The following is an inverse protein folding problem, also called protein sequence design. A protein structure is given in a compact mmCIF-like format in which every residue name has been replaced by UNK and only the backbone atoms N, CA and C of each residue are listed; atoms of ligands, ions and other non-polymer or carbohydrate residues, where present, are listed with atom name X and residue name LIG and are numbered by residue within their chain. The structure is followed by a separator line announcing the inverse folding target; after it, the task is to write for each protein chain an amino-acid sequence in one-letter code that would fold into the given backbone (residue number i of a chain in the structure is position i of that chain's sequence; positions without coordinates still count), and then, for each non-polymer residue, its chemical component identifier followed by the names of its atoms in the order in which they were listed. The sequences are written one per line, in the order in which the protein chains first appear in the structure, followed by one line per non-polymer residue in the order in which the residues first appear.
data_IF_791955052321
#
_entry.id   IF_791955052321
#
_cell.length_a   1.000
_cell.length_b   1.000
_cell.length_c   1.000
_cell.angle_alpha   90.00
_cell.angle_beta   90.00
_cell.angle_gamma   90.00
#
_symmetry.space_group_name_H-M   'P 1'
#
loop_
_entity.id
_entity.type
_entity.pdbx_description
1 polymer ?
#
# COMPACT_ATOMS: atom_id res chain seq x y z
N UNK A 1 -7.51 -26.62 14.46
CA UNK A 1 -7.47 -25.94 13.12
C UNK A 1 -5.87 -25.40 13.63
N UNK A 2 -4.69 -25.79 12.81
CA UNK A 2 -3.48 -24.97 12.72
C UNK A 2 -4.08 -23.24 13.00
N UNK A 3 -3.80 -22.31 13.91
CA UNK A 3 -3.78 -21.02 13.75
C UNK A 3 -2.25 -20.97 12.87
N UNK A 4 -2.72 -20.41 11.09
CA UNK A 4 -1.42 -20.51 10.26
C UNK A 4 -0.98 -18.73 10.98
N UNK A 5 -0.16 -18.59 11.51
CA UNK A 5 0.39 -17.79 11.79
C UNK A 5 0.80 -16.78 10.61
N UNK A 6 0.46 -15.31 10.77
CA UNK A 6 1.27 -14.31 9.70
C UNK A 6 2.73 -14.44 9.87
N UNK A 7 3.11 -14.42 8.80
CA UNK A 7 4.85 -14.19 9.35
C UNK A 7 5.01 -13.03 9.26
N UNK A 8 6.18 -12.87 9.89
CA UNK A 8 6.34 -11.52 10.53
C UNK A 8 8.20 -10.53 10.21
N UNK A 9 8.06 -9.85 9.68
CA UNK A 9 9.65 -8.84 9.22
C UNK A 9 9.65 -7.92 10.09
N UNK A 10 11.08 -7.14 10.55
CA UNK A 10 11.10 -6.32 11.06
C UNK A 10 12.42 -5.65 10.42
N UNK A 11 12.37 -4.41 9.90
CA UNK A 11 12.82 -3.88 9.34
C UNK A 11 13.45 -2.84 9.46
N UNK A 12 14.79 -2.53 9.36
CA UNK A 12 15.22 -0.40 9.70
C UNK A 12 16.32 -0.02 9.14
N UNK A 13 16.20 1.01 9.35
CA UNK A 13 17.14 1.70 8.34
C UNK A 13 16.76 3.26 7.64
N UNK A 14 17.17 3.79 6.35
CA UNK A 14 16.82 5.41 5.61
C UNK A 14 15.24 4.25 5.06
N UNK A 15 14.88 5.54 4.35
CA UNK A 15 13.62 5.09 3.11
C UNK A 15 14.61 3.94 2.16
N UNK A 16 15.38 3.88 1.53
CA UNK A 16 16.25 3.02 0.57
C UNK A 16 16.39 1.61 1.08
N UNK A 17 17.11 1.44 2.54
CA UNK A 17 17.28 0.45 2.62
C UNK A 17 16.48 -0.16 3.44
N UNK A 18 15.19 0.32 3.94
CA UNK A 18 13.78 0.06 4.27
C UNK A 18 13.09 -0.60 3.36
N UNK A 19 13.70 -0.10 2.06
CA UNK A 19 12.62 -0.56 0.84
C UNK A 19 13.32 -1.65 0.50
N UNK A 20 14.59 -1.61 0.26
CA UNK A 20 15.60 -2.92 -0.34
C UNK A 20 15.41 -4.25 0.52
N UNK A 21 15.09 -4.31 2.26
CA UNK A 21 15.03 -4.83 2.96
C UNK A 21 13.85 -5.36 2.82
N UNK A 22 12.83 -4.54 2.70
CA UNK A 22 10.97 -5.02 2.01
C UNK A 22 11.13 -5.80 0.86
N UNK A 23 11.83 -5.43 -0.44
CA UNK A 23 11.71 -5.83 -1.86
C UNK A 23 12.62 -7.47 -1.51
N UNK A 24 13.76 -7.23 -0.71
CA UNK A 24 14.39 -8.68 -1.03
C UNK A 24 13.43 -9.73 -0.08
N UNK A 25 13.00 -9.54 0.68
CA UNK A 25 11.75 -10.16 1.64
C UNK A 25 10.38 -11.01 0.73
N UNK A 26 10.01 -9.75 -0.31
CA UNK A 26 9.00 -10.07 -0.78
C UNK A 26 9.32 -10.58 -2.24
N UNK A 27 10.91 -10.70 -3.02
CA UNK A 27 11.06 -10.65 -4.17
C UNK A 27 10.60 -11.96 -5.04
N UNK A 28 10.19 -13.59 -4.29
CA UNK A 28 9.57 -14.72 -4.64
C UNK A 28 8.03 -14.23 -4.90
N UNK A 29 7.31 -13.60 -3.56
CA UNK A 29 5.68 -13.42 -3.74
C UNK A 29 6.00 -12.10 -4.83
N UNK A 30 6.63 -11.69 -4.80
CA UNK A 30 6.21 -10.35 -6.02
C UNK A 30 6.09 -11.30 -7.48
N UNK A 31 7.43 -11.99 -8.22
CA UNK A 31 7.49 -13.03 -9.27
C UNK A 31 6.38 -14.19 -9.21
N UNK A 32 5.73 -14.91 -8.14
CA UNK A 32 4.96 -15.86 -7.80
C UNK A 32 3.51 -15.84 -8.31
N UNK A 33 3.09 -14.42 -6.97
CA UNK A 33 2.11 -13.84 -7.06
C UNK A 33 1.60 -13.06 -7.89
N UNK A 34 2.13 -11.88 -7.13
CA UNK A 34 1.77 -10.49 -7.99
C UNK A 34 1.70 -10.25 -9.53
N UNK A 35 3.09 -10.74 -9.94
CA UNK A 35 3.03 -10.61 -11.69
C UNK A 35 2.42 -11.62 -12.51
N UNK A 36 2.33 -12.44 -12.15
CA UNK A 36 1.27 -13.42 -12.52
C UNK A 36 -0.99 -13.29 -12.43
N UNK A 37 -0.79 -11.95 -11.48
CA UNK A 37 -2.37 -11.08 -11.45
C UNK A 37 -2.90 -10.86 -12.81
N UNK A 38 -3.95 -11.10 -12.55
CA UNK A 38 -4.79 -10.81 -14.31
C UNK A 38 -4.48 -8.88 -14.32
N UNK A 39 -5.07 -8.57 -12.97
CA UNK A 39 -5.38 -7.35 -12.87
C UNK A 39 -3.85 -6.50 -13.09
N UNK A 40 -2.53 -7.01 -12.44
CA UNK A 40 -1.58 -6.54 -12.79
C UNK A 40 -0.61 -6.44 -13.99
N UNK A 41 -1.30 -7.46 -15.06
CA UNK A 41 -0.94 -7.78 -15.80
C UNK A 41 -1.64 -7.05 -17.14
N UNK A 42 -2.83 -6.73 -16.62
CA UNK A 42 -3.60 -5.66 -18.01
C UNK A 42 -3.15 -4.48 -17.21
N UNK A 43 -3.15 -3.73 -16.17
CA UNK A 43 -2.48 -2.35 -15.80
C UNK A 43 -0.70 -2.35 -16.12
N UNK A 44 -0.21 -3.13 -15.90
CA UNK A 44 0.95 -2.97 -17.11
C UNK A 44 1.34 -3.21 -18.39
N UNK A 45 -0.28 -3.88 -19.45
CA UNK A 45 0.16 -4.24 -20.65
C UNK A 45 -0.41 -2.34 -21.37
N UNK A 46 -1.19 -1.32 -20.59
CA UNK A 46 -1.73 -0.75 -20.61
C UNK A 46 -1.07 0.44 -20.09
N UNK A 47 -0.30 0.89 -18.71
CA UNK A 47 0.07 2.05 -18.66
C UNK A 47 1.81 1.87 -18.68
N UNK A 48 2.28 0.60 -18.88
CA UNK A 48 4.01 1.02 -18.80
C UNK A 48 4.44 2.08 -20.34
N UNK A 49 5.30 2.76 -19.54
CA UNK A 49 5.86 3.71 -20.62
C UNK A 49 4.98 4.96 -20.71
N UNK A 50 3.61 4.66 -19.72
CA UNK A 50 2.60 5.77 -20.31
C UNK A 50 2.99 7.49 -20.06
N UNK A 51 2.48 8.30 -20.76
CA UNK A 51 2.70 9.59 -20.24
C UNK A 51 2.12 10.14 -18.99
N UNK A 52 0.77 9.36 -18.40
CA UNK A 52 -0.34 9.44 -17.62
C UNK A 52 0.64 8.95 -16.22
N UNK A 53 1.27 7.54 -16.42
CA UNK A 53 2.06 6.71 -15.23
C UNK A 53 3.38 7.76 -14.74
N UNK A 54 3.75 8.50 -16.06
CA UNK A 54 4.68 9.37 -15.94
C UNK A 54 4.39 10.31 -15.05
N UNK A 55 3.36 11.09 -14.91
CA UNK A 55 2.81 12.50 -14.27
C UNK A 55 2.13 11.53 -12.41
N UNK A 56 1.94 10.68 -12.86
CA UNK A 56 1.53 10.30 -11.42
C UNK A 56 3.15 9.82 -10.67
N UNK A 57 4.17 9.18 -11.48
CA UNK A 57 5.50 9.04 -11.03
C UNK A 57 6.03 10.71 -10.22
N UNK A 58 5.54 11.69 -11.21
CA UNK A 58 6.25 12.91 -11.16
C UNK A 58 5.79 13.88 -9.52
N UNK A 59 4.36 13.27 -9.46
CA UNK A 59 3.92 13.92 -8.81
C UNK A 59 4.19 13.40 -7.55
N UNK A 60 4.43 12.11 -7.43
CA UNK A 60 5.06 11.07 -6.23
C UNK A 60 5.99 11.94 -5.75
N UNK A 61 7.20 11.79 -6.65
CA UNK A 61 8.65 12.48 -6.71
C UNK A 61 8.45 14.20 -6.24
N UNK A 62 7.49 14.54 -6.73
CA UNK A 62 7.46 15.85 -6.09
C UNK A 62 7.28 16.63 -4.67
N UNK A 63 6.13 15.66 -3.98
CA UNK A 63 5.55 15.89 -2.85
C UNK A 63 5.84 14.52 -1.77
N UNK A 64 6.52 13.79 -2.13
CA UNK A 64 6.73 12.36 -1.31
C UNK A 64 8.14 11.66 -1.83
N UNK A 65 9.14 12.43 -2.56
CA UNK A 65 10.43 11.87 -2.57
C UNK A 65 11.10 10.71 -1.63
N UNK A 66 10.73 10.86 -0.36
CA UNK A 66 11.15 9.73 0.54
C UNK A 66 10.55 8.35 0.32
N UNK A 67 9.21 8.19 -0.24
CA UNK A 67 8.34 6.96 -0.26
C UNK A 67 9.01 6.72 -1.71
N UNK A 68 8.84 7.53 -2.65
CA UNK A 68 9.22 7.05 -4.01
C UNK A 68 10.93 6.30 -3.56
N UNK A 69 12.14 6.59 -3.02
CA UNK A 69 13.47 6.09 -2.31
C UNK A 69 12.97 4.38 -1.77
N UNK A 70 11.69 4.56 -1.06
CA UNK A 70 11.79 3.42 -0.52
C UNK A 70 10.72 2.41 -1.47
N UNK A 71 10.11 3.21 -2.60
CA UNK A 71 9.78 1.98 -3.48
C UNK A 71 10.98 1.88 -4.42
N UNK A 72 11.43 2.20 -5.06
CA UNK A 72 12.85 2.25 -5.77
C UNK A 72 13.84 1.40 -4.95
N UNK A 73 14.20 1.15 -3.63
CA UNK A 73 14.64 0.11 -2.57
C UNK A 73 13.83 -1.03 -2.84
N UNK A 74 12.85 -0.87 -2.73
CA UNK A 74 11.94 -2.12 -2.91
C UNK A 74 12.11 -3.23 -4.67
N UNK A 75 11.68 -2.19 -5.43
CA UNK A 75 12.38 -2.69 -6.59
C UNK A 75 14.03 -3.41 -6.68
N UNK A 76 14.72 -2.70 -6.08
CA UNK A 76 15.69 -3.32 -6.17
C UNK A 76 16.62 -4.41 -5.31
N UNK A 77 15.45 -4.61 -4.16
CA UNK A 77 15.40 -5.61 -3.09
C UNK A 77 14.94 -6.71 -3.83
N UNK A 78 13.89 -6.62 -4.83
CA UNK A 78 13.09 -7.80 -4.94
C UNK A 78 13.87 -7.61 -6.61
N UNK A 79 14.69 -7.06 -6.89
CA UNK A 79 15.36 -7.25 -8.59
C UNK A 79 13.96 -7.07 -9.64
N UNK A 80 13.37 -6.03 -9.26
CA UNK A 80 12.36 -5.58 -10.64
C UNK A 80 12.82 -4.23 -11.18
N UNK A 81 11.84 -4.28 -12.25
CA UNK A 81 12.12 -2.25 -12.39
C UNK A 81 11.18 -1.96 -11.50
N UNK A 82 11.41 -0.46 -11.05
CA UNK A 82 10.89 0.63 -10.62
C UNK A 82 9.61 1.11 -10.95
N UNK A 83 9.20 0.98 -12.40
CA UNK A 83 7.98 0.86 -12.99
C UNK A 83 7.23 -0.03 -12.86
N UNK A 84 8.12 -1.26 -12.67
CA UNK A 84 6.99 -2.65 -12.57
C UNK A 84 6.46 -2.16 -10.86
N UNK A 85 6.88 -1.79 -9.62
CA UNK A 85 6.36 -1.82 -8.75
C UNK A 85 5.69 -0.22 -8.19
N UNK A 86 5.95 0.66 -9.34
CA UNK A 86 4.95 1.86 -9.25
C UNK A 86 3.52 1.49 -10.16
N UNK A 87 3.32 0.57 -11.53
CA UNK A 87 2.33 0.22 -11.17
C UNK A 87 1.32 -0.19 -10.67
N UNK A 88 1.81 -1.32 -9.42
CA UNK A 88 1.54 -1.83 -8.88
C UNK A 88 0.96 -1.09 -7.53
N UNK A 89 1.73 -0.21 -7.43
CA UNK A 89 0.84 1.00 -6.17
C UNK A 89 0.63 2.30 -6.87
N UNK A 90 0.10 2.02 -7.76
CA UNK A 90 -1.01 3.25 -8.65
C UNK A 90 -2.04 2.57 -8.80
N UNK A 91 -2.51 1.40 -8.63
CA UNK A 91 -3.47 0.42 -9.62
C UNK A 91 -4.95 0.94 -8.88
N UNK A 92 -4.99 1.15 -7.77
CA UNK A 92 -6.66 2.71 -7.56
C UNK A 92 -6.45 3.54 -8.65
N UNK A 93 -5.54 4.36 -9.16
CA UNK A 93 -5.30 5.62 -9.82
C UNK A 93 -4.95 5.30 -11.20
N UNK A 94 -4.92 3.72 -11.81
CA UNK A 94 -4.89 4.31 -13.13
C UNK A 94 -6.19 3.33 -13.59
N UNK A 95 -6.63 4.31 -14.81
CA UNK A 95 -8.28 4.00 -15.18
C UNK A 95 -7.87 2.55 -16.17
N UNK A 96 -8.71 1.62 -16.02
CA UNK A 96 -9.47 0.84 -16.77
C UNK A 96 -10.15 0.80 -17.97
N UNK A 97 -9.80 0.67 -19.11
CA UNK A 97 -10.81 0.34 -20.16
C UNK A 97 -11.84 -0.35 -19.88
N UNK A 98 -13.21 -0.15 -20.23
CA UNK A 98 -13.97 -0.71 -20.04
C UNK A 98 -14.59 -1.96 -20.58
N UNK A 99 -13.47 -2.53 -21.55
CA UNK A 99 -13.52 -3.44 -21.78
C UNK A 99 -12.45 -4.55 -21.17
N UNK A 100 -11.67 -4.06 -20.08
CA UNK A 100 -10.50 -4.42 -19.92
C UNK A 100 -11.44 -4.81 -18.04
N UNK A 101 -12.50 -4.12 -17.63
CA UNK A 101 -12.94 -4.92 -16.96
C UNK A 101 -13.83 -6.12 -16.67
N UNK A 102 -13.00 -7.31 -15.70
CA UNK A 102 -13.57 -8.75 -16.00
C UNK A 102 -14.89 -8.29 -15.02
N UNK A 103 -16.10 -8.81 -15.64
CA UNK A 103 -17.26 -8.54 -15.23
C UNK A 103 -17.43 -7.82 -14.11
N UNK A 104 -17.80 -6.62 -14.06
CA UNK A 104 -18.60 -5.54 -13.50
C UNK A 104 -17.53 -5.17 -12.24
N UNK A 105 -17.80 -3.89 -11.87
CA UNK A 105 -17.92 -2.92 -10.45
C UNK A 105 -18.82 -3.34 -9.89
N UNK A 106 -20.12 -4.82 -10.50
CA UNK A 106 -20.93 -5.03 -9.52
C UNK A 106 -20.02 -6.42 -9.11
N UNK A 107 -19.29 -6.59 -8.92
CA UNK A 107 -18.69 -7.50 -8.43
C UNK A 107 -17.18 -7.32 -7.82
N UNK A 108 -16.70 -6.11 -7.18
CA UNK A 108 -15.13 -6.25 -6.69
C UNK A 108 -15.70 -7.01 -5.27
N UNK A 109 -14.86 -8.09 -5.22
CA UNK A 109 -15.06 -9.60 -4.05
C UNK A 109 -14.15 -8.23 -2.60
N UNK A 110 -13.56 -7.52 -2.99
CA UNK A 110 -12.82 -6.75 -2.34
C UNK A 110 -13.90 -5.68 -1.08
N UNK A 111 -14.01 -6.09 0.02
CA UNK A 111 -15.37 -5.19 0.68
C UNK A 111 -14.51 -5.46 2.05
N UNK A 112 -13.18 -4.57 2.16
CA UNK A 112 -12.84 -4.34 3.81
C UNK A 112 -13.78 -3.36 4.52
N UNK A 113 -14.27 -3.83 5.24
CA UNK A 113 -14.95 -3.07 6.37
C UNK A 113 -14.41 -2.78 7.79
N UNK A 114 -14.75 -1.61 8.17
CA UNK A 114 -13.71 -0.91 9.44
C UNK A 114 -14.84 -0.83 10.34
N UNK A 115 -14.88 -0.81 11.69
CA UNK A 115 -15.71 -1.18 12.65
C UNK A 115 -14.95 0.10 13.76
N UNK A 116 -15.48 1.11 14.43
CA UNK A 116 -15.08 2.04 15.32
C UNK A 116 -16.12 1.88 16.30
N UNK A 117 -15.59 1.46 17.41
CA UNK A 117 -15.89 1.83 18.81
C UNK A 117 -15.41 3.41 19.83
N UNK A 118 -16.14 3.82 19.67
CA UNK A 118 -15.46 5.06 20.62
C UNK A 118 -15.80 4.64 22.13
N UNK A 119 -14.05 5.56 22.15
CA UNK A 119 -14.10 5.38 23.73
C UNK A 119 -15.58 5.76 24.81
N UNK A 120 -15.50 4.99 25.73
CA UNK A 120 -16.05 5.67 26.52
C UNK A 120 -15.57 5.45 28.09
N UNK A 121 -15.76 6.37 29.32
CA UNK A 121 -15.76 6.67 30.37
C UNK A 121 -14.85 5.27 31.17
N UNK A 122 -13.48 4.77 31.01
CA UNK A 122 -12.77 3.95 31.53
C UNK A 122 -12.58 2.87 30.43
N UNK A 123 -12.92 3.23 29.21
CA UNK A 123 -12.38 2.02 28.29
C UNK A 123 -11.83 2.84 27.37
N UNK A 124 -10.84 2.27 26.71
CA UNK A 124 -10.50 2.83 25.45
C UNK A 124 -10.99 2.38 23.83
N UNK A 125 -11.36 3.43 23.15
CA UNK A 125 -11.70 2.95 21.78
C UNK A 125 -11.51 1.59 21.24
N UNK A 126 -12.28 1.01 20.03
CA UNK A 126 -11.66 -0.08 19.72
C UNK A 126 -11.77 0.14 18.30
N UNK A 127 -10.83 -0.32 17.15
CA UNK A 127 -11.12 -0.38 15.86
C UNK A 127 -10.37 -1.54 15.54
N UNK A 128 -11.45 -2.13 14.65
CA UNK A 128 -11.67 -3.61 14.06
C UNK A 128 -11.84 -3.22 12.56
N UNK A 129 -10.88 -4.41 11.62
CA UNK A 129 -10.40 -4.42 10.41
C UNK A 129 -10.41 -5.93 9.92
N UNK A 130 -11.70 -6.35 8.77
CA UNK A 130 -11.06 -6.95 8.31
C UNK A 130 -10.61 -6.50 6.91
N UNK A 131 -8.93 -7.09 6.22
CA UNK A 131 -8.88 -6.92 5.08
C UNK A 131 -9.50 -7.76 4.20
N UNK A 132 -9.84 -7.28 2.48
CA UNK A 132 -10.31 -8.59 1.53
C UNK A 132 -9.90 -8.06 0.66
N UNK A 133 -8.91 -9.31 0.13
CA UNK A 133 -7.97 -9.02 -1.04
C UNK A 133 -7.80 -9.93 -2.00
N UNK A 134 -7.25 -9.99 -3.15
CA UNK A 134 -6.99 -11.40 -3.88
C UNK A 134 -6.77 -12.83 -3.55
N UNK A 135 -7.23 -13.70 -3.43
CA UNK A 135 -7.15 -15.34 -2.53
C UNK A 135 -5.97 -15.43 -3.04
N UNK A 136 -4.83 -15.44 -4.70
CA UNK A 136 -3.40 -15.51 -4.63
C UNK A 136 -2.11 -15.02 -3.88
N UNK A 137 -2.69 -13.70 -2.97
CA UNK A 137 -2.08 -13.21 -2.08
C UNK A 137 -2.23 -13.37 -1.05
N UNK A 138 -3.25 -14.46 -0.20
CA UNK A 138 -3.03 -14.45 0.95
C UNK A 138 -2.12 -15.15 2.29
N UNK A 139 -1.59 -16.08 0.98
CA UNK A 139 0.04 -17.20 1.62
C UNK A 139 1.19 -16.09 1.39
N UNK A 140 1.22 -14.72 1.07
CA UNK A 140 1.93 -13.52 0.78
C UNK A 140 2.02 -12.68 1.70
N UNK A 141 1.06 -12.46 2.25
CA UNK A 141 1.03 -11.16 3.31
C UNK A 141 1.84 -11.49 4.84
N UNK A 142 2.41 -10.33 5.05
CA UNK A 142 2.77 -10.47 6.11
C UNK A 142 2.99 -9.09 6.89
N UNK A 143 3.39 -9.49 8.71
CA UNK A 143 2.83 -8.43 9.39
C UNK A 143 4.57 -7.44 9.27
N UNK A 144 4.91 -6.33 8.64
CA UNK A 144 5.75 -5.34 8.80
C UNK A 144 5.43 -4.60 10.32
N UNK A 145 7.12 -4.54 10.94
CA UNK A 145 7.00 -3.25 12.04
C UNK A 145 8.52 -2.94 11.36
N UNK A 146 8.55 -1.72 10.70
CA UNK A 146 9.28 -0.58 10.47
C UNK A 146 10.23 0.72 11.19
N UNK A 147 11.04 0.55 12.01
CA UNK A 147 11.71 1.85 12.18
C UNK A 147 12.77 2.49 11.57
N UNK A 148 12.61 3.76 11.38
CA UNK A 148 13.13 4.67 10.70
C UNK A 148 14.09 5.43 10.85
N UNK A 149 14.76 5.52 10.40
CA UNK A 149 16.60 6.60 10.81
C UNK A 149 15.47 7.79 11.50
N UNK A 150 15.21 8.05 10.44
CA UNK A 150 14.43 9.90 10.19
C UNK A 150 12.37 8.98 10.10
N UNK A 151 11.87 9.47 11.28
CA UNK A 151 10.41 9.42 11.07
C UNK A 151 9.72 8.63 12.49
N UNK A 152 8.61 8.21 11.90
CA UNK A 152 7.84 7.75 12.73
C UNK A 152 7.64 5.93 12.66
N UNK A 153 7.99 5.25 13.94
CA UNK A 153 7.96 4.06 14.09
C UNK A 153 6.70 3.08 13.66
N UNK A 154 6.38 1.98 12.78
CA UNK A 154 5.01 1.27 12.35
C UNK A 154 5.12 0.31 12.27
N UNK A 155 3.90 -0.32 12.38
CA UNK A 155 3.67 -1.56 12.16
C UNK A 155 2.15 -1.57 11.21
N UNK A 156 2.45 -2.76 9.86
CA UNK A 156 1.29 -2.73 9.53
C UNK A 156 1.15 -4.12 8.99
N UNK A 157 -0.28 -4.59 8.32
CA UNK A 157 -0.33 -5.58 7.89
C UNK A 157 -0.26 -4.99 6.36
N UNK A 158 0.93 -6.18 5.20
CA UNK A 158 1.51 -5.69 3.69
C UNK A 158 1.25 -6.98 2.83
N UNK A 159 0.71 -6.70 1.95
CA UNK A 159 1.22 -7.01 0.49
C UNK A 159 2.50 -7.04 -0.13
N UNK A 160 2.93 -7.68 -0.78
CA UNK A 160 3.49 -8.31 -1.31
C UNK A 160 3.94 -6.66 -2.49
N UNK A 161 4.79 -6.21 -2.20
CA UNK A 161 5.47 -4.92 -3.34
C UNK A 161 4.72 -4.09 -3.30
N UNK A 162 3.89 -3.64 -2.01
CA UNK A 162 3.07 -2.66 -1.91
C UNK A 162 4.24 -1.81 -0.68
N UNK A 163 3.52 0.04 -1.24
CA UNK A 163 4.10 0.89 -0.31
C UNK A 163 3.61 0.42 1.31
N UNK A 164 4.30 0.48 2.00
CA UNK A 164 3.27 -0.14 3.57
C UNK A 164 2.37 0.97 3.71
N UNK A 165 1.45 0.46 4.45
CA UNK A 165 -0.06 1.73 4.47
C UNK A 165 -1.20 1.41 3.66
N UNK A 166 -1.35 0.86 3.35
CA UNK A 166 -1.87 0.25 1.91
C UNK A 166 -3.56 -0.57 2.65
N UNK A 167 -3.12 -1.11 4.09
CA UNK A 167 -4.05 -1.69 4.46
C UNK A 167 -4.44 -1.37 6.14
N UNK A 168 -4.78 -2.31 7.08
CA UNK A 168 -4.16 -1.73 8.78
C UNK A 168 -3.17 -1.25 8.84
N UNK A 169 -2.56 -0.36 10.05
CA UNK A 169 -1.29 -0.12 10.35
C UNK A 169 -1.60 1.15 11.61
N UNK A 170 -0.66 1.23 12.42
CA UNK A 170 -0.62 1.81 13.79
C UNK A 170 0.74 1.87 13.89
N UNK A 171 0.77 3.39 14.20
CA UNK A 171 2.61 4.16 14.67
C UNK A 171 2.70 4.27 16.03
N UNK A 172 4.03 4.59 16.27
CA UNK A 172 4.18 4.78 17.59
C UNK A 172 3.67 6.10 18.06
N UNK A 173 2.94 6.67 17.41
CA UNK A 173 2.49 7.92 18.56
C UNK A 173 0.72 7.35 18.70
N UNK A 174 0.52 6.43 18.20
CA UNK A 174 -1.07 5.60 18.46
C UNK A 174 -1.93 6.15 17.23
N UNK A 175 -1.46 6.51 16.54
CA UNK A 175 -2.07 6.66 14.89
C UNK A 175 -2.93 5.42 14.35
N UNK A 176 -3.86 5.07 14.02
CA UNK A 176 -4.33 3.97 13.71
C UNK A 176 -4.81 4.22 12.43
N UNK A 177 -4.42 3.39 11.25
CA UNK A 177 -5.08 3.67 10.19
C UNK A 177 -5.44 2.26 9.26
N UNK A 178 -6.99 2.68 8.73
CA UNK A 178 -7.44 1.46 8.06
C UNK A 178 -7.91 2.01 6.66
N UNK A 179 -8.10 0.68 6.01
CA UNK A 179 -8.16 1.61 4.27
C UNK A 179 -9.46 0.44 3.92
N UNK A 180 -10.43 1.23 3.63
CA UNK A 180 -11.26 0.44 2.55
C UNK A 180 -11.38 0.86 0.98
N UNK A 181 -11.34 -0.01 0.27
CA UNK A 181 -10.87 0.22 -1.08
C UNK A 181 -12.26 1.06 -1.51
N UNK A 182 -12.80 1.97 -2.31
CA UNK A 182 -13.33 2.58 -2.70
C UNK A 182 -12.47 3.12 -4.26
N UNK A 183 -13.76 2.26 -5.19
CA UNK A 183 -13.31 3.09 -6.65
C UNK A 183 -14.01 4.60 -7.03
N UNK A 184 -13.32 5.38 -7.31
CA UNK A 184 -13.72 7.04 -8.42
C UNK A 184 -13.90 6.54 -9.34
N UNK A 185 -14.74 7.62 -10.32
CA UNK A 185 -15.09 7.70 -11.35
C UNK A 185 -13.83 8.92 -11.76
N UNK A 186 -13.31 9.98 -10.94
CA UNK A 186 -12.60 10.71 -11.43
C UNK A 186 -10.94 10.17 -11.67
N UNK A 187 -10.73 9.46 -12.50
CA UNK A 187 -9.62 9.22 -12.32
C UNK A 187 -8.59 10.20 -12.57
N UNK A 188 -8.45 11.67 -12.41
CA UNK A 188 -7.20 13.18 -12.69
C UNK A 188 -6.85 12.04 -11.97
N UNK A 189 -5.13 12.28 -13.14
CA UNK A 189 -3.98 12.63 -12.22
C UNK A 189 -3.54 13.46 -11.05
N UNK A 190 -3.16 12.76 -10.06
CA UNK A 190 -2.73 13.45 -9.10
C UNK A 190 -1.73 12.64 -7.81
N UNK A 191 -1.52 12.85 -6.93
CA UNK A 191 -0.62 12.03 -5.78
C UNK A 191 -1.40 10.68 -5.89
N UNK A 192 -0.33 9.43 -6.54
CA UNK A 192 -0.83 8.11 -6.44
C UNK A 192 -1.89 7.69 -4.44
N UNK A 193 -2.47 7.13 -4.37
CA UNK A 193 -3.15 7.06 -3.22
C UNK A 193 -2.14 6.24 -2.61
N UNK A 194 -1.64 5.01 -2.29
CA UNK A 194 -0.29 4.77 -1.94
C UNK A 194 0.25 5.34 -1.09
N UNK A 195 0.83 6.41 -1.82
CA UNK A 195 2.13 7.00 -1.46
C UNK A 195 1.43 8.23 -0.01
N UNK A 196 0.25 8.66 -0.35
CA UNK A 196 -0.42 9.52 0.88
C UNK A 196 -0.98 8.12 1.60
N UNK A 197 -0.96 6.81 1.72
CA UNK A 197 -1.83 6.37 2.76
C UNK A 197 -0.02 5.59 3.35
N UNK A 198 1.05 5.76 2.88
CA UNK A 198 2.38 5.59 3.39
C UNK A 198 2.87 6.84 4.67
N UNK A 199 1.99 7.94 3.70
CA UNK A 199 2.93 9.76 4.43
C UNK A 199 1.83 9.50 5.21
N UNK A 200 0.96 9.14 5.52
CA UNK A 200 -0.02 9.20 7.27
C UNK A 200 0.32 8.53 8.29
N UNK A 201 1.31 7.47 7.84
CA UNK A 201 1.89 6.99 9.20
C UNK A 201 3.09 7.38 9.62
N UNK A 202 3.30 8.47 8.95
CA UNK A 202 4.42 9.38 9.45
C UNK A 202 4.23 10.89 10.48
N UNK A 203 2.82 11.02 10.64
CA UNK A 203 1.92 11.53 11.01
C UNK A 203 1.88 11.76 12.78
N UNK A 204 1.90 12.11 13.27
CA UNK A 204 1.74 12.41 15.28
C UNK A 204 0.82 12.80 15.08
N UNK A 205 -0.50 12.80 14.56
CA UNK A 205 -1.75 12.63 15.42
C UNK A 205 -2.87 13.28 13.66
N UNK A 206 -3.64 13.56 14.23
CA UNK A 206 -5.37 13.32 13.42
C UNK A 206 -4.87 14.71 12.43
N UNK A 207 -4.66 15.74 13.24
CA UNK A 207 -4.77 16.90 12.66
C UNK A 207 -3.56 16.82 11.17
N UNK A 208 -2.16 16.14 11.64
CA UNK A 208 -1.20 16.28 10.40
C UNK A 208 -1.84 15.30 9.31
N UNK A 209 -2.25 13.89 9.54
CA UNK A 209 -2.96 13.35 8.79
C UNK A 209 -4.23 13.71 7.87
N UNK A 210 -5.34 14.85 8.42
CA UNK A 210 -6.39 15.61 7.92
C UNK A 210 -5.38 16.51 6.95
N UNK A 211 -4.64 17.05 7.23
CA UNK A 211 -3.89 18.04 6.34
C UNK A 211 -3.11 17.12 4.78
N UNK A 212 -2.20 16.09 5.06
CA UNK A 212 -1.42 14.69 3.96
C UNK A 212 -3.02 14.49 3.26
N UNK A 213 -4.11 13.91 3.75
CA UNK A 213 -5.27 13.45 3.14
C UNK A 213 -6.13 14.58 2.03
N UNK A 214 -6.31 15.87 2.75
CA UNK A 214 -6.43 16.91 1.73
C UNK A 214 -5.59 17.23 0.33
N UNK A 215 -3.97 17.00 -0.13
CA UNK A 215 -3.59 17.25 -1.01
C UNK A 215 -3.94 16.62 -2.16
#
# INVERSE_FOLDING_TARGET
MSVNKLDALEVSGTPEEIGFAIGLADADSIREAVLPLTEFRNAQKFWKGSSYLKSLDAAARSVFPEYVLELEGMAGGAQVEYETLLIWNCRGDLPLPDDAIPESAEHSPEGCTTLLYPAEKGAAAVIAHNEDGPPELDAHCRWLTVSQENGTNFSTFHYPGMLPGHTFSVNSHGLVQTINNIRIDDLKSGIPRHFICRAVLDCSGLEEALVILNR
#
